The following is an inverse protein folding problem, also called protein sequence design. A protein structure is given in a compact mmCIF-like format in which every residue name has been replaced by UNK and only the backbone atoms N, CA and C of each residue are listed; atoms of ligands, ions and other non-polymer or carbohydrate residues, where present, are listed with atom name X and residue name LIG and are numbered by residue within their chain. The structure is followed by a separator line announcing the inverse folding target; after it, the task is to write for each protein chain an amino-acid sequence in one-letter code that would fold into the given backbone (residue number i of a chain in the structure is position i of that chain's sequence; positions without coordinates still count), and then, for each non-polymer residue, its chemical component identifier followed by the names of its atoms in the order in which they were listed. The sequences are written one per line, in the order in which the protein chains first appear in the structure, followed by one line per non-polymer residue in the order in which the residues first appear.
data_IF_518608524159
#
_entry.id   IF_518608524159
#
_cell.length_a   1.000
_cell.length_b   1.000
_cell.length_c   1.000
_cell.angle_alpha   90.00
_cell.angle_beta   90.00
_cell.angle_gamma   90.00
#
_symmetry.space_group_name_H-M   'P 1'
#
loop_
_entity.id
_entity.type
_entity.pdbx_description
1 polymer ?
#
# COMPACT_ATOMS: atom_id res chain seq x y z
N UNK A 1 24.69 -15.30 -13.83
CA UNK A 1 23.86 -15.53 -13.10
C UNK A 1 22.99 -14.97 -12.69
N UNK A 2 21.99 -13.98 -13.34
CA UNK A 2 20.88 -12.89 -13.27
C UNK A 2 19.86 -13.81 -12.00
N UNK A 3 19.72 -14.04 -10.87
CA UNK A 3 19.10 -13.96 -10.16
C UNK A 3 17.54 -13.41 -10.40
N UNK A 4 16.68 -13.97 -11.58
CA UNK A 4 15.30 -14.09 -11.57
C UNK A 4 14.21 -13.58 -10.30
N UNK A 5 14.39 -12.65 -9.58
CA UNK A 5 13.95 -11.91 -8.72
C UNK A 5 12.45 -12.23 -9.20
N UNK A 6 11.73 -12.60 -9.21
CA UNK A 6 9.88 -12.61 -9.35
C UNK A 6 9.64 -11.61 -8.27
N UNK A 7 9.21 -10.45 -9.61
CA UNK A 7 9.15 -9.04 -8.59
C UNK A 7 7.51 -9.30 -7.82
N UNK A 8 6.64 -9.79 -7.76
CA UNK A 8 5.70 -10.45 -7.34
C UNK A 8 5.75 -10.74 -5.63
N UNK A 9 7.12 -11.55 -5.59
CA UNK A 9 7.64 -11.76 -4.02
C UNK A 9 8.06 -10.84 -3.57
N UNK A 10 8.99 -9.61 -4.42
CA UNK A 10 9.23 -8.83 -3.62
C UNK A 10 8.59 -7.60 -3.16
N UNK A 11 7.57 -7.55 -3.90
CA UNK A 11 6.74 -6.58 -3.73
C UNK A 11 5.94 -7.11 -2.42
N UNK A 12 5.37 -7.79 -2.66
CA UNK A 12 4.52 -9.06 -1.62
C UNK A 12 5.75 -9.22 -0.01
N UNK A 13 6.89 -9.26 -0.18
CA UNK A 13 7.37 -9.39 1.04
C UNK A 13 7.82 -7.85 1.62
N UNK A 14 8.01 -7.06 0.57
CA UNK A 14 7.81 -5.80 1.12
C UNK A 14 6.67 -4.85 2.06
N UNK A 15 5.54 -5.08 1.10
CA UNK A 15 4.14 -4.64 1.90
C UNK A 15 3.88 -5.50 3.42
N UNK A 16 5.03 -6.88 3.67
CA UNK A 16 4.74 -7.34 5.08
C UNK A 16 5.54 -6.56 6.11
N UNK A 17 6.79 -6.24 5.57
CA UNK A 17 7.51 -5.62 6.24
C UNK A 17 7.15 -4.02 6.38
N UNK A 18 6.63 -3.63 5.59
CA UNK A 18 5.51 -2.64 6.22
C UNK A 18 4.63 -2.31 6.89
N UNK A 19 3.63 -3.79 6.69
CA UNK A 19 2.70 -3.77 7.96
C UNK A 19 3.34 -4.70 9.22
N UNK A 20 4.24 -4.97 9.37
CA UNK A 20 4.91 -5.81 10.80
C UNK A 20 5.70 -4.37 11.43
N UNK A 21 6.17 -2.88 10.40
CA UNK A 21 6.48 -1.79 10.85
C UNK A 21 5.57 -0.57 11.60
N UNK A 22 5.09 -0.36 10.32
CA UNK A 22 3.55 0.35 10.67
C UNK A 22 1.87 0.21 11.29
N UNK A 23 1.62 -1.39 11.21
CA UNK A 23 0.36 -1.76 11.82
C UNK A 23 0.35 -0.93 13.59
N UNK A 24 -0.75 -0.69 13.54
CA UNK A 24 -0.94 -0.25 14.97
C UNK A 24 -2.60 -1.20 15.30
N UNK A 25 -3.06 -0.68 16.32
CA UNK A 25 -4.36 -1.32 16.53
C UNK A 25 -5.40 -0.67 15.63
N UNK A 26 -5.64 0.33 15.24
CA UNK A 26 -6.51 1.09 14.72
C UNK A 26 -5.89 1.45 12.77
N UNK A 27 -4.70 1.10 13.04
CA UNK A 27 -4.35 1.28 10.89
C UNK A 27 -3.30 0.08 11.27
N UNK A 28 -4.29 -0.31 9.86
CA UNK A 28 -3.07 -1.93 9.12
C UNK A 28 -2.96 -1.49 7.39
N UNK A 29 -1.61 -1.98 7.07
CA UNK A 29 -1.51 -2.18 5.88
C UNK A 29 -1.66 -3.57 5.54
N UNK A 30 -2.65 -3.12 4.26
CA UNK A 30 -2.75 -4.58 3.33
C UNK A 30 -1.77 -5.29 2.72
N UNK A 31 -1.09 -6.37 3.35
CA UNK A 31 0.27 -6.87 2.39
C UNK A 31 -0.87 -7.96 1.00
N UNK A 32 -1.90 -7.96 1.00
CA UNK A 32 -2.59 -8.92 -0.01
C UNK A 32 -2.37 -8.41 -1.26
N UNK A 33 -2.13 -6.63 -1.44
CA UNK A 33 -3.10 -5.80 -2.91
C UNK A 33 -1.35 -6.20 -3.77
N UNK A 34 -0.62 -6.95 -3.56
CA UNK A 34 0.72 -7.40 -4.31
C UNK A 34 0.71 -7.29 -5.45
N UNK A 35 -0.68 -8.03 -5.82
CA UNK A 35 -1.16 -8.59 -7.27
C UNK A 35 -1.22 -7.04 -8.50
N UNK A 36 -0.54 -7.15 -9.65
CA UNK A 36 -0.55 -5.68 -10.31
C UNK A 36 -2.21 -5.88 -11.11
N UNK A 37 -3.26 -6.91 -11.17
CA UNK A 37 -4.14 -6.79 -11.96
C UNK A 37 -5.34 -6.32 -10.82
N UNK A 38 -4.58 -6.05 -9.38
CA UNK A 38 -5.73 -5.31 -8.36
C UNK A 38 -6.11 -4.15 -8.64
N UNK A 39 -7.46 -3.78 -9.09
CA UNK A 39 -8.14 -2.31 -8.79
C UNK A 39 -7.76 -1.22 -7.91
N UNK A 40 -7.65 -0.20 -8.21
CA UNK A 40 -7.40 0.69 -7.30
C UNK A 40 -8.85 1.83 -7.07
N UNK A 41 -9.33 2.67 -6.14
CA UNK A 41 -10.13 3.31 -6.07
C UNK A 41 -9.62 5.04 -7.27
N UNK A 42 -10.60 4.93 -8.14
CA UNK A 42 -10.37 6.55 -8.80
C UNK A 42 -10.39 7.78 -8.06
N UNK A 43 -9.06 8.22 -7.58
CA UNK A 43 -9.19 9.84 -7.38
C UNK A 43 -10.42 10.36 -7.41
N UNK A 44 -10.43 11.57 -6.45
CA UNK A 44 -11.83 12.29 -7.05
C UNK A 44 -12.75 11.52 -6.29
N UNK A 45 -13.29 10.64 -6.50
CA UNK A 45 -14.43 9.95 -6.30
C UNK A 45 -14.84 9.01 -4.54
N UNK A 46 -16.38 9.70 -4.62
CA UNK A 46 -16.36 8.94 -2.92
C UNK A 46 -16.74 7.50 -3.17
N UNK A 47 -15.93 6.47 -2.15
CA UNK A 47 -16.33 5.39 -1.96
C UNK A 47 -17.20 5.06 -0.60
N UNK A 48 -18.34 4.32 -1.98
CA UNK A 48 -19.23 4.31 -1.24
C UNK A 48 -19.66 2.58 -1.41
N UNK A 49 -18.88 2.19 -0.55
CA UNK A 49 -18.64 0.76 0.09
C UNK A 49 -19.84 0.87 1.52
N UNK A 50 -20.58 0.14 1.29
CA UNK A 50 -21.93 -0.28 2.44
C UNK A 50 -22.78 1.25 2.42
N UNK A 51 -23.50 0.77 3.72
CA UNK A 51 -24.32 1.90 3.81
C UNK A 51 -23.87 3.13 4.65
N UNK A 52 -24.37 4.46 4.03
CA UNK A 52 -23.63 5.62 5.06
C UNK A 52 -24.41 5.95 6.30
N UNK A 53 -23.91 5.65 7.62
CA UNK A 53 -25.00 5.86 9.10
C UNK A 53 -23.97 6.54 9.89
N UNK A 54 -24.57 7.96 9.41
CA UNK A 54 -23.53 9.15 10.10
C UNK A 54 -23.86 9.32 11.94
N UNK A 55 -25.02 8.53 11.93
CA UNK A 55 -25.30 8.71 13.62
C UNK A 55 -24.07 7.38 14.47
N UNK A 56 -23.96 6.77 13.80
CA UNK A 56 -22.85 5.54 14.66
C UNK A 56 -21.29 5.98 13.85
N UNK A 57 -21.47 7.20 12.81
CA UNK A 57 -20.37 7.48 12.43
C UNK A 57 -19.52 6.88 11.44
N UNK A 58 -20.18 6.52 10.67
CA UNK A 58 -19.80 5.49 8.98
C UNK A 58 -20.30 6.56 8.36
N UNK A 59 -18.84 7.31 7.60
CA UNK A 59 -19.30 8.22 6.67
C UNK A 59 -18.21 7.63 5.80
N UNK A 60 -18.98 7.78 4.37
CA UNK A 60 -18.16 7.67 2.91
C UNK A 60 -17.39 8.82 3.04
N UNK A 61 -16.28 8.39 2.57
CA UNK A 61 -14.78 9.14 1.99
C UNK A 61 -14.27 9.14 0.94
N UNK A 62 -13.68 10.41 0.40
CA UNK A 62 -13.31 10.59 -0.80
C UNK A 62 -12.16 9.63 -0.64
N UNK A 63 -11.83 9.49 -1.88
CA UNK A 63 -10.53 8.55 -2.46
C UNK A 63 -9.85 10.10 -2.54
N UNK A 64 -8.46 10.45 -2.40
CA UNK A 64 -7.51 11.39 -2.29
C UNK A 64 -5.79 10.81 -2.19
N UNK A 65 -5.01 11.54 -2.65
CA UNK A 65 -3.95 11.56 -2.41
C UNK A 65 -3.76 12.80 -0.87
N UNK A 66 -3.15 12.21 0.12
CA UNK A 66 -3.04 13.17 1.24
C UNK A 66 -2.24 14.30 0.80
N UNK A 67 -1.26 13.89 0.56
CA UNK A 67 0.43 14.53 -0.12
C UNK A 67 0.67 13.68 -1.10
N UNK A 68 1.37 14.81 -2.43
CA UNK A 68 1.97 14.57 -3.57
C UNK A 68 3.42 15.22 -3.66
N UNK A 69 4.65 14.46 -3.65
CA UNK A 69 5.94 15.35 -3.61
C UNK A 69 5.87 15.50 -4.74
N UNK A 70 7.18 16.95 -4.95
CA UNK A 70 7.43 17.66 -5.68
C UNK A 70 7.96 17.21 -6.94
N UNK A 71 8.52 16.41 -6.67
CA UNK A 71 9.10 15.25 -7.55
C UNK A 71 8.66 13.37 -7.53
N UNK A 72 8.42 12.85 -8.53
CA UNK A 72 8.10 11.41 -8.40
C UNK A 72 9.68 10.60 -8.93
N UNK A 73 10.31 10.08 -8.08
CA UNK A 73 11.65 9.53 -8.74
C UNK A 73 11.87 8.26 -8.18
N UNK A 74 12.55 7.23 -9.28
CA UNK A 74 11.90 5.75 -9.47
C UNK A 74 13.34 5.14 -8.44
N UNK A 75 12.85 4.44 -7.21
CA UNK A 75 13.57 3.66 -6.35
C UNK A 75 14.51 2.60 -7.25
N UNK A 76 15.96 2.50 -6.74
CA UNK A 76 16.63 1.59 -7.47
C UNK A 76 16.00 0.06 -6.56
N UNK A 77 16.17 -1.11 -7.82
CA UNK A 77 15.56 -2.61 -6.70
C UNK A 77 16.64 -2.85 -5.78
N UNK A 78 17.58 -2.53 -6.02
CA UNK A 78 18.66 -2.91 -4.69
C UNK A 78 18.00 -2.44 -3.54
N UNK A 79 17.80 -1.09 -3.59
CA UNK A 79 17.47 -0.50 -2.24
C UNK A 79 16.00 -1.30 -1.55
N UNK A 80 14.92 -1.30 -2.62
CA UNK A 80 14.26 -2.02 -2.13
C UNK A 80 14.17 -3.52 -1.59
N UNK A 81 15.23 -4.27 -2.38
CA UNK A 81 15.77 -5.65 -1.50
C UNK A 81 16.27 -5.43 -0.21
N UNK A 82 17.45 -4.31 -0.18
CA UNK A 82 18.38 -3.78 1.61
C UNK A 82 16.53 -3.64 1.89
N UNK A 83 16.01 -2.93 1.97
CA UNK A 83 14.59 -2.63 2.69
C UNK A 83 14.02 -4.00 3.19
N UNK A 84 13.85 -4.87 2.55
CA UNK A 84 13.04 -6.26 3.28
C UNK A 84 13.99 -7.19 3.78
N UNK A 85 15.64 -7.24 3.25
CA UNK A 85 16.41 -7.91 4.13
C UNK A 85 17.18 -7.11 5.45
N UNK A 86 17.01 -6.10 5.74
CA UNK A 86 17.12 -5.15 7.17
C UNK A 86 16.03 -6.02 8.53
N UNK A 87 16.54 -6.23 9.64
CA UNK A 87 15.99 -6.35 10.19
C UNK A 87 14.99 -5.44 11.02
N UNK A 88 13.94 -5.25 11.16
CA UNK A 88 12.57 -4.42 11.73
C UNK A 88 12.07 -4.76 13.23
#
# INVERSE_FOLDING_TARGET
MAESTNDSTLIKDTLKVLAEQFDTDIVKVDPTVYNPSRISKLYGTTACKGDEVPEMGIIHRQAKLLAVPDSIIPLELAKLQAFVNSEH
#
